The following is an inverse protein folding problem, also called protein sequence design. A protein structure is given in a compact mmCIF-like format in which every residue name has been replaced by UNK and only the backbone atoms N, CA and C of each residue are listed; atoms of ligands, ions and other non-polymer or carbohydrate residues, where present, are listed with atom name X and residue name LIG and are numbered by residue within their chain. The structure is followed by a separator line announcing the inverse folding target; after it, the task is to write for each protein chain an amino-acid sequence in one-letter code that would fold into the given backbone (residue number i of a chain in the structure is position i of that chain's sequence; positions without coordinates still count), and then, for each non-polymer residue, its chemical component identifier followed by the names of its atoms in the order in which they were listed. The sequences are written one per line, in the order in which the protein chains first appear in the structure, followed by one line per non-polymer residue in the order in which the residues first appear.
data_IF_331607424207
#
_entry.id   IF_331607424207
#
_cell.length_a   1.000
_cell.length_b   1.000
_cell.length_c   1.000
_cell.angle_alpha   90.00
_cell.angle_beta   90.00
_cell.angle_gamma   90.00
#
_symmetry.space_group_name_H-M   'P 1'
#
loop_
_entity.id
_entity.type
_entity.pdbx_description
1 polymer ?
#
# COMPACT_ATOMS: atom_id res chain seq x y z
N UNK A 1 13.22 -9.71 4.29
CA UNK A 1 12.30 -10.53 3.68
C UNK A 1 11.11 -10.00 3.56
N UNK A 2 10.67 -9.47 5.38
CA UNK A 2 9.26 -9.30 5.15
C UNK A 2 8.59 -7.82 4.19
N UNK A 3 9.95 -7.03 3.97
CA UNK A 3 9.45 -5.76 3.30
C UNK A 3 9.13 -6.15 1.91
N UNK A 4 10.33 -6.72 1.21
CA UNK A 4 10.70 -7.02 -0.43
C UNK A 4 9.05 -8.33 -0.46
N UNK A 5 8.47 -8.85 0.32
CA UNK A 5 7.33 -9.56 0.28
C UNK A 5 6.04 -8.45 0.45
N UNK A 6 6.06 -7.25 1.45
CA UNK A 6 5.22 -6.49 1.24
C UNK A 6 5.05 -5.33 -0.39
N UNK A 7 5.87 -5.53 -0.82
CA UNK A 7 6.28 -4.69 -1.95
C UNK A 7 5.56 -5.52 -3.12
N UNK A 8 5.93 -6.86 -3.08
CA UNK A 8 5.11 -7.56 -4.22
C UNK A 8 3.77 -8.06 -3.68
N UNK A 9 2.97 -7.86 -2.51
CA UNK A 9 1.78 -7.33 -2.27
C UNK A 9 1.50 -6.32 -2.99
N UNK A 10 1.70 -5.43 -2.31
CA UNK A 10 1.05 -4.41 -3.15
C UNK A 10 1.03 -4.21 -4.41
N UNK A 11 1.69 -4.77 -5.41
CA UNK A 11 1.92 -5.09 -7.24
C UNK A 11 1.09 -6.41 -7.36
N UNK A 12 0.39 -6.78 -6.06
CA UNK A 12 -0.63 -8.38 -6.08
C UNK A 12 -1.72 -8.00 -7.92
N UNK A 13 -1.87 -8.99 -8.58
CA UNK A 13 -3.15 -8.87 -9.48
C UNK A 13 -4.22 -8.95 -8.62
N UNK A 14 -4.78 -9.50 -7.61
CA UNK A 14 -5.80 -9.47 -6.98
C UNK A 14 -5.97 -7.73 -5.81
N UNK A 15 -6.56 -7.34 -6.59
CA UNK A 15 -6.90 -5.91 -5.75
C UNK A 15 -7.39 -6.22 -4.53
N UNK A 16 -8.02 -7.28 -3.59
CA UNK A 16 -8.21 -7.39 -2.31
C UNK A 16 -6.74 -7.59 -1.06
N UNK A 17 -5.75 -8.52 -2.13
CA UNK A 17 -4.34 -8.26 -1.97
C UNK A 17 -3.63 -7.10 -1.17
N UNK A 18 -3.66 -6.35 -2.60
CA UNK A 18 -3.17 -4.55 -2.71
C UNK A 18 -3.69 -3.94 -1.71
N UNK A 19 -5.39 -3.90 -1.72
CA UNK A 19 -5.53 -3.65 -0.13
C UNK A 19 -5.23 -3.43 1.14
N UNK A 20 -4.82 -5.10 1.00
CA UNK A 20 -4.74 -5.35 2.74
C UNK A 20 -2.95 -4.84 3.15
N UNK A 21 -2.84 -5.03 1.71
CA UNK A 21 -1.08 -5.02 2.21
C UNK A 21 -0.97 -3.24 2.22
N UNK A 22 -1.50 -2.48 1.23
CA UNK A 22 -1.31 -1.22 1.38
C UNK A 22 -2.33 -1.05 3.43
N UNK A 23 -2.96 -0.85 3.13
CA UNK A 23 -2.89 -0.85 5.24
C UNK A 23 -2.31 -1.51 5.88
N UNK A 24 -1.66 -2.74 5.85
CA UNK A 24 -0.25 -2.92 6.61
C UNK A 24 0.31 -2.46 6.20
N UNK A 25 1.26 -1.50 5.34
CA UNK A 25 2.24 -0.87 5.11
C UNK A 25 2.33 0.63 5.60
N UNK A 26 0.73 0.96 6.28
CA UNK A 26 0.67 1.91 7.15
C UNK A 26 0.80 1.81 8.73
N UNK A 27 0.46 0.57 9.12
CA UNK A 27 0.30 0.01 10.48
C UNK A 27 1.86 -0.31 10.80
N UNK A 28 2.54 -0.63 9.96
CA UNK A 28 4.00 -1.23 10.25
C UNK A 28 4.59 -0.36 9.79
N UNK A 29 4.71 0.82 9.48
CA UNK A 29 5.61 2.15 9.38
C UNK A 29 6.20 2.12 8.18
N UNK A 30 6.14 1.11 7.11
CA UNK A 30 6.63 0.78 5.96
C UNK A 30 7.37 2.29 5.13
N UNK A 31 7.62 3.19 5.75
CA UNK A 31 7.86 4.33 5.15
C UNK A 31 8.90 3.89 3.65
N UNK A 32 9.57 2.92 3.17
CA UNK A 32 10.32 2.77 2.22
C UNK A 32 9.11 1.76 0.97
N UNK A 33 8.48 1.75 1.17
CA UNK A 33 6.88 1.35 -0.05
C UNK A 33 6.08 2.62 -0.42
N UNK A 34 6.65 3.89 0.49
CA UNK A 34 5.65 5.00 -0.05
C UNK A 34 5.86 5.23 -1.71
N UNK A 35 6.82 4.98 -2.37
CA UNK A 35 6.72 5.30 -4.08
C UNK A 35 5.73 4.04 -4.78
N UNK A 36 5.08 2.74 -3.53
CA UNK A 36 4.58 1.76 -4.61
C UNK A 36 3.61 2.62 -3.94
N UNK A 37 2.73 2.43 -2.56
CA UNK A 37 1.87 3.62 -2.16
C UNK A 37 1.17 4.38 -3.44
N UNK A 38 1.99 5.78 -3.53
CA UNK A 38 1.79 7.01 -4.12
C UNK A 38 0.72 6.44 -5.90
N UNK A 39 2.11 5.49 -5.95
CA UNK A 39 1.28 4.55 -7.64
C UNK A 39 -0.09 4.14 -7.44
N UNK A 40 -0.24 3.65 -6.19
CA UNK A 40 -1.71 3.01 -5.87
C UNK A 40 -2.60 4.27 -5.82
N UNK A 41 -2.52 5.39 -5.72
CA UNK A 41 -3.54 6.36 -6.13
C UNK A 41 -4.01 6.37 -6.91
N UNK A 42 -3.66 5.64 -8.08
CA UNK A 42 -4.38 5.49 -9.59
C UNK A 42 -5.13 4.13 -10.00
N UNK A 43 -4.53 3.49 -8.72
CA UNK A 43 -5.15 1.85 -9.00
C UNK A 43 -6.49 1.77 -9.29
N UNK A 44 -6.90 1.26 -10.32
CA UNK A 44 -8.39 0.77 -10.77
C UNK A 44 -9.66 0.32 -9.80
N UNK A 45 -8.93 0.00 -8.50
CA UNK A 45 -9.77 -0.44 -7.52
C UNK A 45 -10.00 1.01 -6.54
N UNK A 46 -11.09 0.98 -6.50
CA UNK A 46 -11.59 2.31 -5.55
C UNK A 46 -11.20 2.31 -4.01
N UNK A 47 -11.08 0.77 -3.12
CA UNK A 47 -10.56 0.69 -1.99
C UNK A 47 -8.88 0.44 -1.98
N UNK A 48 -8.11 0.28 -2.75
CA UNK A 48 -6.89 0.10 -2.84
C UNK A 48 -6.37 1.73 -3.28
N UNK A 49 -7.37 2.35 -3.89
CA UNK A 49 -6.70 3.91 -3.73
C UNK A 49 -7.02 4.38 -2.28
N UNK A 50 -8.50 3.75 -1.58
CA UNK A 50 -8.70 4.59 -0.13
C UNK A 50 -7.41 4.60 0.59
N UNK A 51 -7.29 2.82 0.90
CA UNK A 51 -6.45 2.61 1.66
C UNK A 51 -5.01 3.06 1.32
N UNK A 52 -4.31 2.94 0.05
CA UNK A 52 -2.67 3.92 -0.11
C UNK A 52 -2.84 5.47 0.46
N UNK A 53 -3.95 6.05 0.05
CA UNK A 53 -3.92 7.30 0.82
C UNK A 53 -4.15 7.48 2.14
N UNK A 54 -4.98 6.81 3.00
CA UNK A 54 -4.57 6.74 4.55
C UNK A 54 -3.26 6.36 4.57
N UNK A 55 -2.85 4.96 4.00
CA UNK A 55 -1.30 4.66 4.35
C UNK A 55 -0.06 5.68 4.19
N UNK A 56 -0.15 6.34 3.32
CA UNK A 56 0.54 7.74 3.12
C UNK A 56 0.17 9.14 4.41
N UNK A 57 -1.13 9.21 4.19
CA UNK A 57 -0.98 9.61 5.30
C UNK A 57 -0.76 9.39 6.79
N UNK A 58 -0.96 8.05 7.18
CA UNK A 58 -0.26 7.82 8.49
C UNK A 58 1.15 7.93 8.36
N UNK A 59 1.71 7.34 7.19
CA UNK A 59 3.76 7.90 7.36
C UNK A 59 3.78 9.43 7.38
N UNK A 60 3.46 10.03 7.12
CA UNK A 60 3.41 11.49 7.31
C UNK A 60 3.71 12.61 8.69
N UNK A 61 3.48 11.37 9.58
CA UNK A 61 3.51 12.00 10.90
C UNK A 61 4.53 11.48 11.36
#
# INVERSE_FOLDING_TARGET
EGLAALIKNLENEDAAIRTYAANFAGDAGAVSAQGTLEKMLDDTNGDVRIRAAQALLTLSH
#
